data_IF_358719281426
#
_entry.id   IF_358719281426
#
_cell.length_a   1.000
_cell.length_b   1.000
_cell.length_c   1.000
_cell.angle_alpha   90.00
_cell.angle_beta   90.00
_cell.angle_gamma   90.00
#
_symmetry.space_group_name_H-M   'P 1'
#
loop_
_entity.id
_entity.type
_entity.pdbx_description
1 polymer ?
#
# COMPACT_ATOMS: atom_id res chain seq x y z
N UNK A 1 15.99 17.29 5.77
CA UNK A 1 15.92 15.81 5.07
C UNK A 1 16.07 14.96 6.45
N UNK A 2 14.92 14.24 6.99
CA UNK A 2 14.99 13.39 8.03
C UNK A 2 15.82 12.49 7.81
N UNK A 3 16.84 12.19 8.80
CA UNK A 3 17.68 10.95 9.26
C UNK A 3 17.21 10.15 10.15
N UNK A 4 16.26 9.29 9.46
CA UNK A 4 16.20 7.93 11.08
C UNK A 4 16.79 7.15 11.24
N UNK A 5 17.46 6.86 12.40
CA UNK A 5 18.20 6.04 12.96
C UNK A 5 17.46 4.69 13.65
N UNK A 6 17.21 3.40 13.36
CA UNK A 6 16.53 2.23 13.66
C UNK A 6 17.30 1.04 14.21
N UNK A 7 18.44 1.70 14.21
CA UNK A 7 19.66 0.55 14.71
C UNK A 7 19.49 -0.20 15.70
N UNK A 8 19.23 0.54 17.15
CA UNK A 8 18.88 -0.04 18.33
C UNK A 8 17.02 -0.64 18.61
N UNK A 9 16.45 -0.28 17.70
CA UNK A 9 15.16 -1.32 17.23
C UNK A 9 15.20 -2.37 16.67
N UNK A 10 16.48 -2.55 15.56
CA UNK A 10 16.69 -3.41 14.87
C UNK A 10 17.67 -4.70 15.66
N UNK A 11 18.49 -4.12 16.21
CA UNK A 11 19.04 -5.14 17.15
C UNK A 11 18.57 -5.26 18.10
N UNK A 12 17.48 -5.23 18.74
CA UNK A 12 16.22 -5.76 19.94
C UNK A 12 15.69 -6.75 19.33
N UNK A 13 15.23 -6.47 18.25
CA UNK A 13 14.35 -7.64 17.65
C UNK A 13 14.85 -8.68 16.54
N UNK A 14 15.84 -8.06 15.67
CA UNK A 14 16.17 -8.97 14.41
C UNK A 14 17.55 -9.41 14.45
N UNK A 15 18.60 -7.90 14.88
CA UNK A 15 20.05 -8.51 14.66
C UNK A 15 20.66 -9.78 15.62
N UNK A 16 21.51 -10.31 15.51
CA UNK A 16 21.84 -11.40 16.01
C UNK A 16 20.68 -12.88 16.32
N UNK A 17 19.46 -12.77 15.95
CA UNK A 17 18.26 -13.74 16.15
C UNK A 17 18.48 -14.67 15.24
N UNK A 18 18.08 -16.08 15.72
CA UNK A 18 17.90 -17.20 14.91
C UNK A 18 16.36 -17.72 14.74
N UNK A 19 16.17 -18.09 13.56
CA UNK A 19 15.22 -18.23 13.48
C UNK A 19 14.67 -19.40 12.69
N UNK A 20 14.16 -20.62 13.34
CA UNK A 20 14.20 -21.82 12.48
C UNK A 20 13.88 -21.96 11.18
N UNK A 21 13.16 -21.24 10.80
CA UNK A 21 12.18 -21.18 9.19
C UNK A 21 12.25 -19.54 8.57
N UNK A 22 12.21 -20.29 7.29
CA UNK A 22 11.98 -18.69 6.59
C UNK A 22 10.44 -18.12 6.71
N UNK A 23 9.61 -19.06 7.22
CA UNK A 23 8.18 -17.85 7.22
C UNK A 23 8.46 -17.96 8.76
N UNK A 24 9.08 -18.02 9.83
CA UNK A 24 9.11 -17.51 11.08
C UNK A 24 9.71 -16.33 10.98
N UNK A 25 11.31 -16.01 10.09
CA UNK A 25 12.02 -14.85 10.10
C UNK A 25 11.06 -14.32 9.30
N UNK A 26 10.32 -14.16 8.23
CA UNK A 26 9.12 -13.38 7.27
C UNK A 26 8.02 -12.29 8.58
N UNK A 27 7.42 -13.14 9.33
CA UNK A 27 6.63 -13.02 10.68
C UNK A 27 7.67 -11.60 11.14
N UNK A 28 8.80 -12.21 11.71
CA UNK A 28 9.27 -11.54 12.48
C UNK A 28 9.65 -10.16 11.71
N UNK A 29 10.13 -10.07 10.40
CA UNK A 29 10.56 -9.16 9.55
C UNK A 29 9.27 -8.41 9.00
N UNK A 30 8.17 -9.06 9.00
CA UNK A 30 7.02 -7.85 9.02
C UNK A 30 6.49 -7.30 10.69
N UNK A 31 6.65 -7.68 11.53
CA UNK A 31 6.50 -6.98 12.86
C UNK A 31 7.09 -5.95 12.69
N UNK A 32 8.36 -6.11 12.58
CA UNK A 32 9.90 -5.24 12.56
C UNK A 32 9.17 -4.28 11.23
N UNK A 33 8.40 -4.60 10.38
CA UNK A 33 8.34 -3.07 9.26
C UNK A 33 7.09 -2.47 9.70
N UNK A 34 6.17 -3.12 10.12
CA UNK A 34 4.99 -2.06 10.85
C UNK A 34 5.19 -1.31 12.04
N UNK A 35 6.23 -1.92 12.81
CA UNK A 35 6.30 -1.05 13.91
C UNK A 35 7.04 -0.06 13.20
N UNK A 36 7.89 -0.01 12.46
CA UNK A 36 9.11 1.17 12.45
C UNK A 36 8.45 1.75 10.75
N UNK A 37 7.38 1.71 10.49
CA UNK A 37 6.52 2.00 9.19
C UNK A 37 7.61 2.19 8.19
N UNK A 38 8.50 0.89 7.83
CA UNK A 38 9.48 0.39 7.15
C UNK A 38 9.11 -0.54 6.00
N UNK A 39 9.68 -0.77 4.89
CA UNK A 39 9.46 -1.87 3.86
C UNK A 39 11.23 -2.41 2.99
N UNK A 40 11.21 -3.30 3.29
CA UNK A 40 12.47 -4.14 2.51
C UNK A 40 11.98 -5.10 1.73
N UNK A 41 12.97 -5.06 0.82
CA UNK A 41 13.17 -6.26 -0.47
C UNK A 41 14.17 -7.24 -0.68
N UNK A 42 13.94 -8.18 -0.97
CA UNK A 42 15.30 -8.82 -1.21
C UNK A 42 16.04 -8.33 -2.58
N UNK A 43 17.19 -7.95 -2.42
CA UNK A 43 17.94 -7.56 -3.26
C UNK A 43 19.18 -8.41 -3.81
N UNK A 44 19.67 -9.51 -3.33
CA UNK A 44 20.57 -10.39 -3.53
C UNK A 44 20.23 -11.58 -2.78
N UNK A 45 20.52 -12.93 -3.72
CA UNK A 45 19.81 -14.35 -3.24
C UNK A 45 20.97 -15.11 -3.35
N UNK A 46 21.84 -15.99 -2.42
CA UNK A 46 22.10 -16.85 -3.09
C UNK A 46 21.54 -18.09 -2.08
N UNK A 47 21.39 -19.18 -3.25
CA UNK A 47 20.65 -20.02 -3.48
C UNK A 47 21.40 -21.08 -2.78
N UNK A 48 20.62 -21.89 -1.82
CA UNK A 48 21.01 -23.20 -1.23
C UNK A 48 20.80 -24.63 -2.55
N UNK A 49 22.05 -25.14 -3.11
CA UNK A 49 21.74 -26.08 -4.57
C UNK A 49 21.63 -27.43 -3.94
N UNK A 50 21.85 -27.52 -2.59
CA UNK A 50 22.01 -29.29 -1.96
C UNK A 50 20.80 -29.69 -1.07
N UNK A 51 20.26 -28.64 -0.67
CA UNK A 51 19.10 -28.99 0.71
C UNK A 51 18.07 -28.61 -0.13
N UNK A 52 16.64 -29.16 -0.18
CA UNK A 52 15.42 -28.48 -0.25
C UNK A 52 14.14 -27.93 0.47
N UNK A 53 15.21 -28.14 1.95
CA UNK A 53 14.61 -27.23 3.14
C UNK A 53 14.71 -26.28 3.20
N UNK A 54 16.50 -25.66 3.08
CA UNK A 54 16.05 -24.17 3.19
C UNK A 54 16.67 -23.62 1.80
N UNK A 55 15.53 -22.68 1.11
CA UNK A 55 15.91 -21.92 -0.47
C UNK A 55 16.85 -21.11 -0.49
N UNK A 56 17.42 -20.16 0.61
CA UNK A 56 18.62 -19.66 0.41
C UNK A 56 19.45 -19.65 1.32
N UNK A 57 20.75 -19.51 1.02
CA UNK A 57 22.42 -20.27 1.49
C UNK A 57 22.29 -18.36 2.65
N UNK A 58 21.73 -17.19 1.57
CA UNK A 58 21.83 -16.14 1.65
C UNK A 58 21.05 -14.65 1.34
N UNK A 59 20.57 -14.04 1.88
CA UNK A 59 19.92 -12.85 1.35
C UNK A 59 20.02 -11.50 2.15
N UNK A 60 20.48 -10.63 1.21
CA UNK A 60 20.85 -9.32 1.50
C UNK A 60 18.96 -8.37 0.90
N UNK A 61 18.56 -8.07 1.92
CA UNK A 61 17.66 -6.95 1.99
C UNK A 61 18.08 -5.98 1.83
N UNK A 62 17.17 -4.91 1.40
CA UNK A 62 17.40 -3.74 1.12
C UNK A 62 16.21 -2.62 1.21
N UNK A 63 16.27 -1.66 2.19
CA UNK A 63 15.26 -0.36 1.84
C UNK A 63 14.22 -0.51 0.68
N UNK A 64 13.04 -0.53 0.73
CA UNK A 64 12.23 -0.60 -0.33
C UNK A 64 12.24 1.19 -0.81
N UNK A 65 12.38 2.08 -0.08
CA UNK A 65 12.47 3.62 -0.36
C UNK A 65 13.65 3.89 -0.51
N UNK A 66 13.92 5.19 -1.06
CA UNK A 66 15.19 5.80 -1.63
C UNK A 66 15.22 6.23 -2.37
N UNK A 67 15.66 7.29 -2.78
CA UNK A 67 15.98 8.22 -3.92
C UNK A 67 15.85 7.05 -5.83
N UNK A 68 15.18 7.52 -7.01
CA UNK A 68 15.44 6.64 -7.74
C UNK A 68 17.22 6.86 -8.41
N UNK A 69 17.63 5.68 -8.81
CA UNK A 69 19.13 5.68 -9.00
C UNK A 69 18.62 6.57 -10.47
N UNK A 70 20.31 7.81 -10.73
CA UNK A 70 20.22 8.05 -11.71
C UNK A 70 20.82 7.41 -12.90
N UNK A 71 19.98 6.89 -13.95
CA UNK A 71 21.15 6.65 -14.70
C UNK A 71 21.95 6.74 -15.49
N UNK A 72 23.18 5.93 -15.31
CA UNK A 72 24.41 6.65 -16.12
C UNK A 72 24.44 6.92 -17.52
N UNK A 73 23.31 6.30 -18.41
CA UNK A 73 23.40 6.30 -20.01
C UNK A 73 22.88 7.41 -20.27
N UNK A 74 23.43 7.24 -21.46
CA UNK A 74 23.12 8.69 -22.39
C UNK A 74 21.90 8.77 -22.82
N UNK A 75 20.61 7.94 -22.82
CA UNK A 75 19.25 8.08 -22.88
C UNK A 75 18.86 8.64 -24.40
N UNK A 76 18.63 7.23 -24.63
CA UNK A 76 17.21 7.00 -25.52
C UNK A 76 15.87 6.82 -24.80
N UNK A 77 15.88 6.27 -23.71
CA UNK A 77 14.65 5.77 -22.70
C UNK A 77 15.27 5.99 -21.21
N UNK A 78 14.47 7.52 -21.07
CA UNK A 78 14.68 7.87 -19.55
C UNK A 78 13.63 6.93 -18.95
N UNK A 79 13.72 5.83 -18.43
CA UNK A 79 13.47 4.78 -17.53
C UNK A 79 13.66 4.85 -16.20
N UNK A 80 13.27 6.14 -15.30
CA UNK A 80 13.44 5.95 -13.61
C UNK A 80 13.20 4.57 -13.04
N UNK A 81 14.57 3.78 -12.87
CA UNK A 81 15.09 2.81 -12.20
C UNK A 81 14.25 2.84 -10.83
N UNK A 82 13.80 1.37 -10.36
CA UNK A 82 13.43 0.95 -9.26
C UNK A 82 14.31 1.12 -8.02
N UNK A 83 15.67 1.04 -8.49
CA UNK A 83 16.59 1.15 -7.59
C UNK A 83 16.60 1.71 -6.93
N UNK A 84 16.00 2.20 -5.46
CA UNK A 84 16.06 3.01 -4.63
C UNK A 84 17.11 3.21 -4.00
N UNK A 85 17.47 4.55 -3.56
CA UNK A 85 19.10 4.56 -3.28
C UNK A 85 19.72 4.84 -1.64
N UNK A 86 18.68 4.12 -1.08
CA UNK A 86 18.20 4.11 0.55
C UNK A 86 19.55 3.22 1.04
N UNK A 87 20.30 3.35 2.24
CA UNK A 87 21.43 2.50 2.79
C UNK A 87 20.94 1.91 3.70
N UNK A 88 19.82 1.59 4.67
CA UNK A 88 19.47 0.81 5.18
C UNK A 88 19.71 -0.86 4.57
N UNK A 89 19.74 -1.88 4.92
CA UNK A 89 20.07 -2.90 4.13
C UNK A 89 20.54 -3.71 5.74
N UNK A 90 20.34 -5.35 5.40
CA UNK A 90 20.65 -5.96 6.61
C UNK A 90 20.82 -7.65 5.63
N UNK A 91 21.86 -8.69 5.96
CA UNK A 91 21.96 -9.94 5.60
C UNK A 91 21.07 -10.97 6.49
N UNK A 92 21.04 -11.84 5.66
CA UNK A 92 20.56 -12.90 6.48
C UNK A 92 21.01 -14.03 5.93
N UNK A 93 21.49 -14.94 6.68
CA UNK A 93 22.31 -16.33 6.29
C UNK A 93 21.76 -17.60 6.91
N UNK A 94 22.02 -18.22 6.29
CA UNK A 94 21.65 -20.11 6.40
C UNK A 94 22.75 -20.41 7.80
N UNK A 95 22.79 -21.12 8.99
CA UNK A 95 23.49 -21.77 9.71
C UNK A 95 22.69 -22.79 10.12
N UNK A 96 23.24 -23.58 10.73
CA UNK A 96 22.87 -24.90 11.54
C UNK A 96 21.80 -24.93 12.19
N UNK A 97 21.15 -24.31 12.92
CA UNK A 97 20.59 -23.99 13.77
C UNK A 97 19.80 -23.19 12.82
N UNK A 98 19.22 -22.83 11.80
CA UNK A 98 18.40 -21.40 11.13
C UNK A 98 19.13 -20.99 10.60
N UNK A 99 18.19 -19.46 10.12
CA UNK A 99 18.19 -18.16 9.51
C UNK A 99 18.62 -16.92 10.54
N UNK A 100 20.21 -16.79 11.03
CA UNK A 100 20.52 -16.11 11.32
C UNK A 100 21.12 -14.30 10.45
N UNK A 101 20.01 -13.53 10.90
CA UNK A 101 20.47 -11.74 10.68
C UNK A 101 22.22 -11.48 10.75
N UNK A 102 22.78 -11.40 10.18
CA UNK A 102 24.31 -11.19 10.36
C UNK A 102 25.09 -9.89 10.38
N UNK A 103 24.46 -9.16 10.06
CA UNK A 103 24.64 -7.47 9.59
C UNK A 103 23.39 -6.61 9.17
N UNK A 104 23.35 -5.61 9.90
CA UNK A 104 22.13 -4.60 9.62
C UNK A 104 23.23 -2.90 9.41
N UNK A 105 22.88 -2.31 8.36
CA UNK A 105 22.50 -0.99 8.80
C UNK A 105 21.27 -0.65 8.27
N UNK A 106 20.82 0.31 9.56
CA UNK A 106 19.42 0.93 10.18
C UNK A 106 19.42 2.53 9.56
N UNK A 107 20.04 2.74 8.91
CA UNK A 107 19.74 4.75 8.99
C UNK A 107 19.15 4.68 7.57
N UNK A 108 18.59 5.90 7.71
CA UNK A 108 16.96 6.06 6.55
C UNK A 108 17.05 7.33 6.19
N UNK A 109 17.79 7.39 4.87
CA UNK A 109 17.57 8.98 4.13
C UNK A 109 16.35 9.71 3.64
N UNK A 110 15.80 8.67 4.32
CA UNK A 110 14.11 9.10 4.23
C UNK A 110 13.24 9.07 5.41
N UNK A 111 12.20 10.30 5.48
CA UNK A 111 11.02 10.15 6.39
C UNK A 111 10.61 8.54 6.83
N UNK A 112 10.12 7.65 7.77
CA UNK A 112 9.56 6.29 8.07
C UNK A 112 8.16 6.75 8.64
N UNK A 113 7.50 7.58 8.39
CA UNK A 113 6.00 8.02 9.04
C UNK A 113 5.08 7.06 8.05
N UNK A 114 4.15 7.09 9.01
CA UNK A 114 3.19 5.82 8.97
C UNK A 114 2.17 6.47 7.86
N UNK A 115 1.92 7.47 7.61
CA UNK A 115 1.22 8.68 6.30
C UNK A 115 2.24 8.24 4.80
N UNK A 116 3.27 8.55 4.78
CA UNK A 116 4.73 8.32 3.68
C UNK A 116 4.56 6.72 3.20
N UNK A 117 4.81 5.77 4.39
CA UNK A 117 4.06 4.41 4.09
C UNK A 117 2.92 4.33 3.91
N UNK A 118 1.98 4.24 3.61
CA UNK A 118 0.30 4.65 3.67
C UNK A 118 0.21 4.40 2.01
N UNK A 119 0.65 5.40 1.36
CA UNK A 119 0.79 5.75 0.51
C UNK A 119 1.71 4.72 -0.80
N UNK A 120 2.10 4.51 -0.22
CA UNK A 120 3.35 3.38 -0.63
C UNK A 120 2.55 2.03 -1.60
N UNK A 121 2.99 1.61 -2.94
CA UNK A 121 2.63 0.53 -3.47
C UNK A 121 2.21 -0.68 -2.68
N UNK A 122 3.09 -1.34 -1.73
CA UNK A 122 2.76 -1.86 -0.61
C UNK A 122 1.91 -2.29 0.21
N UNK A 123 1.33 -0.83 1.01
CA UNK A 123 0.13 -0.82 1.51
C UNK A 123 -0.94 -0.38 1.09
N UNK A 124 -0.91 0.42 0.27
CA UNK A 124 -2.20 0.75 -0.79
C UNK A 124 -2.51 -0.81 -2.08
N UNK A 125 -2.05 -1.72 -1.94
CA UNK A 125 -2.12 -3.15 -2.46
C UNK A 125 -3.47 -3.88 -1.81
N UNK A 126 -4.61 -4.12 -2.82
CA UNK A 126 -5.48 -4.98 -1.89
C UNK A 126 -4.88 -6.59 -1.48
N UNK A 127 -5.62 -6.56 -0.54
CA UNK A 127 -5.45 -8.41 -0.56
C UNK A 127 -6.09 -9.62 -1.46
N UNK A 128 -6.02 -10.73 -1.48
CA UNK A 128 -6.66 -11.31 -2.05
C UNK A 128 -8.06 -11.08 -1.99
N UNK A 129 -8.73 -11.53 -0.78
CA UNK A 129 -10.34 -11.31 -0.44
C UNK A 129 -10.23 -9.75 -0.57
N UNK A 130 -9.70 -9.06 -0.05
CA UNK A 130 -10.21 -7.69 -0.16
C UNK A 130 -10.65 -7.54 -1.54
N UNK A 131 -9.16 -7.89 -2.48
CA UNK A 131 -9.76 -7.64 -4.21
C UNK A 131 -11.22 -8.26 -4.50
N UNK A 132 -11.18 -9.35 -3.82
CA UNK A 132 -12.80 -9.95 -4.39
C UNK A 132 -13.92 -9.20 -3.44
N UNK A 133 -14.02 -8.54 -2.75
CA UNK A 133 -15.03 -7.89 -2.36
C UNK A 133 -15.23 -6.36 -3.01
N UNK A 134 -13.98 -5.71 -3.94
CA UNK A 134 -14.14 -4.43 -4.61
C UNK A 134 -14.19 -5.31 -5.79
N UNK A 135 -13.93 -6.39 -6.26
CA UNK A 135 -14.14 -6.46 -7.24
C UNK A 135 -16.00 -6.81 -7.39
N UNK A 136 -16.87 -7.06 -6.70
CA UNK A 136 -17.87 -6.93 -6.78
C UNK A 136 -18.55 -5.61 -7.11
N UNK A 137 -18.43 -4.46 -6.52
CA UNK A 137 -18.42 -3.27 -6.81
C UNK A 137 -18.13 -2.84 -8.02
N UNK A 138 -17.18 -2.97 -8.40
CA UNK A 138 -16.46 -3.08 -10.34
C UNK A 138 -17.41 -3.64 -10.67
N UNK A 139 -18.45 -4.32 -10.70
CA UNK A 139 -19.26 -5.02 -11.95
C UNK A 139 -20.83 -4.45 -11.22
N UNK A 140 -20.92 -4.36 -10.40
CA UNK A 140 -22.03 -2.89 -10.32
C UNK A 140 -22.11 -1.68 -10.78
N UNK A 141 -21.03 -1.50 -10.98
CA UNK A 141 -20.80 -0.43 -12.07
C UNK A 141 -20.23 1.11 -11.08
N UNK A 142 -19.92 0.71 -10.21
CA UNK A 142 -19.18 1.98 -9.09
C UNK A 142 -18.79 2.43 -9.38
N UNK A 143 -18.73 4.22 -9.25
CA UNK A 143 -17.26 5.37 -9.87
C UNK A 143 -16.09 4.61 -9.12
N UNK A 144 -15.43 5.34 -9.94
CA UNK A 144 -13.78 5.42 -9.13
C UNK A 144 -13.53 6.20 -7.81
N UNK A 145 -14.74 7.09 -7.47
CA UNK A 145 -14.67 7.88 -6.00
C UNK A 145 -15.40 6.98 -5.23
N UNK A 146 -16.11 5.90 -5.60
CA UNK A 146 -16.85 5.55 -4.71
C UNK A 146 -16.30 4.57 -3.82
N UNK A 147 -15.14 3.99 -5.01
CA UNK A 147 -14.55 2.60 -4.34
C UNK A 147 -13.14 2.83 -3.87
N UNK A 148 -12.74 3.94 -4.33
CA UNK A 148 -11.66 4.79 -3.45
C UNK A 148 -12.05 5.28 -1.42
N UNK A 149 -13.52 5.70 -2.14
CA UNK A 149 -14.16 5.75 -0.11
C UNK A 149 -14.49 4.19 0.49
N UNK A 150 -15.00 3.54 -0.40
CA UNK A 150 -15.34 2.09 0.43
C UNK A 150 -13.72 1.41 1.03
N UNK A 151 -12.32 1.48 -0.04
CA UNK A 151 -11.44 1.10 0.07
C UNK A 151 -11.38 1.84 1.59
N UNK A 152 -10.75 3.07 1.54
CA UNK A 152 -10.49 3.88 2.51
C UNK A 152 -11.52 3.56 4.14
N UNK A 153 -12.56 3.12 3.62
CA UNK A 153 -13.66 3.10 4.81
C UNK A 153 -13.49 1.33 5.49
N UNK A 154 -13.31 0.43 4.59
CA UNK A 154 -13.68 -0.70 5.14
C UNK A 154 -12.28 -1.24 5.36
N UNK A 155 -10.87 -0.80 4.68
CA UNK A 155 -9.56 -1.50 4.80
C UNK A 155 -8.53 -0.69 4.50
N UNK A 156 -8.64 0.98 5.55
CA UNK A 156 -7.71 1.78 5.12
C UNK A 156 -6.88 1.90 4.46
N UNK A 157 -7.26 1.62 3.30
CA UNK A 157 -6.07 1.92 2.08
C UNK A 157 -6.79 3.02 0.98
N UNK A 158 -5.71 3.93 0.73
CA UNK A 158 -6.07 4.86 -0.25
C UNK A 158 -4.96 4.31 -1.63
N UNK A 159 -6.48 4.45 -2.19
CA UNK A 159 -5.93 4.20 -3.70
C UNK A 159 -5.80 5.02 -4.51
N UNK A 160 -5.54 4.94 -5.69
CA UNK A 160 -5.12 5.74 -6.68
C UNK A 160 -6.06 5.87 -7.48
N UNK A 161 -6.22 6.37 -8.62
CA UNK A 161 -6.92 6.03 -9.61
C UNK A 161 -6.62 5.04 -10.83
N UNK A 162 -5.21 4.95 -10.68
CA UNK A 162 -4.40 3.97 -11.32
C UNK A 162 -4.65 2.82 -11.00
N UNK A 163 -4.88 2.50 -9.14
CA UNK A 163 -5.39 1.54 -8.91
C UNK A 163 -6.54 0.63 -9.18
N UNK A 164 -7.64 1.37 -8.91
CA UNK A 164 -8.75 1.16 -9.81
C UNK A 164 -8.73 1.11 -10.81
N UNK A 165 -8.42 1.71 -12.18
CA UNK A 165 -8.42 1.08 -13.23
C UNK A 165 -7.38 -0.08 -13.52
N UNK A 166 -6.40 -0.23 -13.21
CA UNK A 166 -5.51 -1.75 -13.14
C UNK A 166 -6.69 -2.88 -12.66
N UNK A 167 -7.51 -2.46 -11.26
CA UNK A 167 -8.27 -3.33 -11.04
C UNK A 167 -9.67 -4.16 -12.13
N UNK A 168 -9.93 -2.79 -12.36
CA UNK A 168 -11.02 -2.76 -13.69
C UNK A 168 -10.89 -3.29 -15.05
N UNK A 169 -8.97 -3.02 -15.30
CA UNK A 169 -8.31 -4.34 -16.62
C UNK A 169 -8.42 -5.60 -16.19
N UNK A 170 -7.47 -5.89 -14.89
CA UNK A 170 -7.01 -7.71 -14.58
C UNK A 170 -8.97 -7.98 -14.65
N UNK A 171 -10.07 -7.23 -13.93
CA UNK A 171 -11.25 -8.17 -13.72
C UNK A 171 -12.06 -8.15 -15.51
N UNK A 172 -11.69 -7.43 -16.61
CA UNK A 172 -11.85 -7.52 -17.98
C UNK A 172 -10.79 -8.62 -18.75
N UNK A 173 -9.85 -8.51 -18.53
CA UNK A 173 -8.61 -9.56 -18.86
C UNK A 173 -9.14 -10.88 -18.27
N UNK A 174 -9.79 -10.76 -17.18
CA UNK A 174 -9.93 -12.47 -16.42
C UNK A 174 -11.41 -12.99 -16.92
N UNK A 175 -12.20 -12.26 -17.44
CA UNK A 175 -13.66 -12.12 -18.00
C UNK A 175 -13.37 -12.57 -19.54
N UNK A 176 -12.34 -12.12 -20.40
CA UNK A 176 -12.11 -11.98 -21.85
C UNK A 176 -11.43 -13.92 -21.73
N UNK A 177 -10.27 -14.12 -21.25
CA UNK A 177 -9.80 -15.26 -21.02
C UNK A 177 -10.73 -16.03 -20.78
N UNK A 178 -12.01 -16.20 -19.78
CA UNK A 178 -12.71 -17.12 -19.84
C UNK A 178 -13.76 -17.64 -21.11
N UNK A 179 -13.90 -16.52 -21.63
CA UNK A 179 -14.75 -16.57 -23.31
C UNK A 179 -14.02 -17.12 -24.01
N UNK A 180 -12.63 -16.77 -24.19
CA UNK A 180 -11.94 -17.36 -25.09
C UNK A 180 -10.37 -18.24 -24.37
N UNK A 181 -10.53 -19.45 -24.43
CA UNK A 181 -9.54 -20.23 -23.65
C UNK A 181 -8.56 -20.55 -24.71
N UNK A 182 -8.53 -20.21 -26.08
CA UNK A 182 -7.36 -20.74 -27.00
C UNK A 182 -6.01 -20.54 -26.58
N UNK A 183 -6.05 -18.71 -25.68
CA UNK A 183 -5.09 -17.90 -25.39
C UNK A 183 -4.34 -17.58 -24.05
N UNK A 184 -4.40 -18.70 -23.29
CA UNK A 184 -4.96 -19.00 -21.82
C UNK A 184 -2.95 -19.84 -21.53
N UNK A 185 -2.18 -18.78 -21.53
CA UNK A 185 -0.98 -18.87 -21.06
C UNK A 185 -0.46 -18.61 -19.89
N UNK A 186 -1.14 -17.60 -19.47
CA UNK A 186 -1.03 -16.39 -18.02
C UNK A 186 -2.21 -16.09 -17.42
N UNK A 187 -3.02 -16.68 -16.87
CA UNK A 187 -4.29 -16.24 -16.03
C UNK A 187 -4.15 -16.76 -14.65
N UNK A 188 -4.11 -15.72 -13.71
CA UNK A 188 -4.02 -15.71 -12.50
C UNK A 188 -5.26 -15.15 -11.46
N UNK A 189 -5.95 -16.13 -12.06
CA UNK A 189 -7.58 -16.08 -11.15
C UNK A 189 -8.46 -17.45 -11.08
N UNK A 190 -8.61 -18.37 -10.67
CA UNK A 190 -9.42 -19.23 -10.75
C UNK A 190 -10.47 -18.70 -9.46
N UNK A 191 -11.61 -18.02 -9.57
CA UNK A 191 -12.42 -18.07 -8.55
C UNK A 191 -14.12 -18.56 -9.12
N UNK A 192 -14.69 -19.55 -9.21
CA UNK A 192 -15.76 -19.83 -9.53
C UNK A 192 -17.06 -19.11 -9.96
N UNK A 193 -17.23 -17.80 -11.08
CA UNK A 193 -17.73 -17.50 -11.45
C UNK A 193 -19.33 -17.64 -11.08
N UNK A 194 -20.67 -17.36 -10.57
CA UNK A 194 -21.49 -18.08 -11.15
C UNK A 194 -21.98 -17.06 -12.29
N UNK A 195 -23.01 -17.66 -13.32
CA UNK A 195 -23.52 -17.48 -14.39
C UNK A 195 -24.74 -16.21 -14.20
N UNK A 196 -24.33 -14.91 -14.29
CA UNK A 196 -25.56 -13.82 -14.52
C UNK A 196 -25.72 -14.07 -16.41
N UNK A 197 -26.94 -14.57 -16.24
CA UNK A 197 -27.76 -14.50 -17.77
C UNK A 197 -27.72 -13.32 -18.23
N UNK A 198 -27.44 -13.20 -19.15
CA UNK A 198 -27.41 -11.55 -20.00
C UNK A 198 -28.55 -11.29 -21.01
N UNK A 199 -29.88 -11.13 -20.07
CA UNK A 199 -31.00 -10.48 -20.42
C UNK A 199 -31.90 -10.12 -19.81
N UNK A 200 -31.83 -8.60 -19.18
CA UNK A 200 -32.85 -8.00 -18.82
C UNK A 200 -32.22 -6.40 -18.63
N UNK A 201 -32.16 -5.76 -19.79
CA UNK A 201 -31.82 -4.51 -20.09
C UNK A 201 -33.19 -3.83 -19.51
N UNK A 202 -33.44 -3.16 -18.28
CA UNK A 202 -34.69 -2.29 -17.95
C UNK A 202 -34.16 -0.73 -17.83
N UNK A 203 -35.19 -0.04 -18.75
CA UNK A 203 -34.67 1.48 -18.73
C UNK A 203 -34.66 2.27 -17.31
N UNK A 204 -33.86 2.85 -17.06
CA UNK A 204 -33.70 3.49 -15.75
C UNK A 204 -35.05 4.35 -15.30
N UNK A 205 -35.54 4.39 -14.21
CA UNK A 205 -36.47 5.53 -13.59
C UNK A 205 -35.92 6.90 -13.09
N UNK A 206 -35.93 7.55 -14.04
CA UNK A 206 -36.41 9.39 -14.17
C UNK A 206 -36.20 9.42 -12.45
N UNK A 207 -35.55 10.18 -11.49
CA UNK A 207 -35.96 10.73 -10.54
C UNK A 207 -35.75 12.25 -10.88
N UNK A 208 -36.85 12.59 -10.70
CA UNK A 208 -36.65 14.42 -10.71
C UNK A 208 -36.24 14.79 -9.22
N UNK A 209 -34.82 15.22 -9.05
CA UNK A 209 -34.94 16.19 -7.82
C UNK A 209 -35.31 17.77 -7.87
N UNK A 210 -36.14 17.69 -7.04
CA UNK A 210 -37.10 19.11 -6.81
C UNK A 210 -35.51 19.89 -6.17
N UNK A 211 -35.21 21.32 -6.99
CA UNK A 211 -34.30 22.32 -6.04
C UNK A 211 -35.92 22.83 -5.65
N UNK A 212 -35.37 23.84 -4.28
CA UNK A 212 -35.73 24.84 -4.33
C UNK A 212 -34.62 25.98 -4.15
N UNK A 213 -34.81 26.66 -4.70
CA UNK A 213 -34.05 28.01 -4.95
C UNK A 213 -34.95 29.42 -4.71
N UNK A 214 -34.64 29.63 -3.29
CA UNK A 214 -34.90 31.47 -3.47
C UNK A 214 -34.30 32.19 -2.61
N UNK A 215 -33.56 32.91 -2.48
CA UNK A 215 -32.91 34.20 -1.97
C UNK A 215 -33.76 34.97 -0.74
N UNK A 216 -33.24 35.65 -0.02
CA UNK A 216 -33.79 36.88 0.29
C UNK A 216 -32.32 37.21 0.98
N UNK A 217 -32.03 38.67 0.69
CA UNK A 217 -30.97 39.51 1.35
C UNK A 217 -31.90 40.36 2.19
N UNK A 218 -31.43 40.54 2.93
CA UNK A 218 -31.58 42.40 3.79
C UNK A 218 -30.58 42.52 5.23
N UNK A 219 -30.22 43.91 4.79
CA UNK A 219 -28.88 44.90 4.90
C UNK A 219 -29.78 45.36 6.60
N UNK A 220 -28.53 45.69 7.77
CA UNK A 220 -28.64 47.12 7.89
C UNK A 220 -27.22 46.78 9.36
N UNK A 221 -26.17 46.94 9.35
CA UNK A 221 -26.04 48.46 9.94
C UNK A 221 -26.25 48.95 11.44
N UNK A 222 -25.18 48.86 12.02
CA UNK A 222 -24.32 50.09 13.16
C UNK A 222 -25.50 50.48 14.15
N UNK A 223 -25.02 50.11 15.55
CA UNK A 223 -23.94 51.17 16.45
C UNK A 223 -23.69 50.72 17.71
N UNK A 224 -22.85 51.18 17.98
CA UNK A 224 -22.44 51.23 19.64
C UNK A 224 -23.17 51.48 20.40
N UNK A 225 -22.90 50.88 22.20
CA UNK A 225 -22.97 51.87 23.00
C UNK A 225 -22.11 51.19 24.75
N UNK A 226 -21.27 51.90 25.07
CA UNK A 226 -21.16 52.09 26.55
C UNK A 226 -20.74 50.84 27.45
N UNK A 227 -20.09 50.41 28.31
CA UNK A 227 -19.17 50.84 29.42
C UNK A 227 -20.42 50.66 30.34
N UNK A 228 -19.56 49.73 31.39
CA UNK A 228 -19.46 50.12 32.80
C UNK A 228 -19.65 49.07 33.74
N UNK A 229 -18.13 49.10 34.70
CA UNK A 229 -18.25 48.95 36.01
C UNK A 229 -17.78 47.57 36.59
N UNK A 230 -16.43 47.54 37.29
CA UNK A 230 -15.56 46.78 38.21
C UNK A 230 -16.21 46.99 39.49
N UNK A 231 -16.05 46.78 40.95
CA UNK A 231 -15.22 45.54 41.49
C UNK A 231 -15.76 45.13 42.42
N UNK A 232 -15.31 43.85 43.23
CA UNK A 232 -15.39 43.59 44.64
C UNK A 232 -15.33 42.18 45.11
N UNK A 233 -14.29 41.72 45.44
CA UNK A 233 -14.05 41.45 46.51
C UNK A 233 -13.79 39.90 47.03
N UNK A 234 -12.33 39.39 47.61
CA UNK A 234 -11.97 38.49 48.25
C UNK A 234 -12.93 37.91 49.49
N UNK A 235 -12.07 36.09 48.71
CA UNK A 235 -11.38 36.30 50.15
C UNK A 235 -10.81 34.45 49.60
#
# INVERSE_FOLDING_TARGET
MADVNLTKEFEKTMLNHVFPSFAEFEIALHGFENRTNTKYSKRNSQMFRNDPTMKFMRVDYCCFKGRPHESRGTGMRQTATSKCSCIAKFTVRCTANGLKVVSGQMEHNHPTDEYEMSITKHKRLLTLPEKEEVSNLIQYGYSTSKIKEFCEDRFSKRLTTDDVSNLRRTLRNSQIAYINPGNALNAPFTASFPRIPMNSVAPSPHTVFHSPSASVMDSCVSQSLVDSDVPTGAE
#
